data_IF_699554246940
#
_entry.id   IF_699554246940
#
_cell.length_a   1.000
_cell.length_b   1.000
_cell.length_c   1.000
_cell.angle_alpha   90.00
_cell.angle_beta   90.00
_cell.angle_gamma   90.00
#
_symmetry.space_group_name_H-M   'P 1'
#
loop_
_entity.id
_entity.type
_entity.pdbx_description
1 polymer ?
#
# COMPACT_ATOMS: atom_id res chain seq x y z
N UNK A 1 -4.30 4.06 11.51
CA UNK A 1 -3.79 3.59 10.05
C UNK A 1 -3.20 4.43 9.10
N UNK A 2 -4.30 5.60 8.99
CA UNK A 2 -4.30 7.01 8.35
C UNK A 2 -2.54 7.74 8.94
N UNK A 3 -2.58 7.88 10.27
CA UNK A 3 -1.23 8.29 10.29
C UNK A 3 -0.62 7.58 10.28
N UNK A 4 0.11 6.26 10.06
CA UNK A 4 0.97 5.36 10.21
C UNK A 4 0.97 5.45 8.68
N UNK A 5 0.00 5.42 7.92
CA UNK A 5 0.38 5.45 6.31
C UNK A 5 1.20 7.02 5.98
N UNK A 6 0.68 8.10 6.90
CA UNK A 6 1.39 9.48 6.07
C UNK A 6 2.41 9.29 6.54
N UNK A 7 2.93 8.34 7.84
CA UNK A 7 4.56 8.66 8.48
C UNK A 7 5.27 7.32 7.46
N UNK A 8 4.91 6.38 7.50
CA UNK A 8 5.92 5.36 6.87
C UNK A 8 5.75 4.82 5.56
N UNK A 9 4.92 5.93 4.51
CA UNK A 9 4.61 6.05 3.58
C UNK A 9 5.20 7.16 2.54
N UNK A 10 4.63 8.28 3.46
CA UNK A 10 5.36 9.42 2.93
C UNK A 10 6.06 10.29 3.50
N UNK A 11 7.01 9.73 4.37
CA UNK A 11 7.68 10.71 5.76
C UNK A 11 6.66 12.20 6.19
N UNK A 12 5.61 11.65 6.44
CA UNK A 12 4.71 13.04 6.85
C UNK A 12 4.57 12.82 8.10
N UNK A 13 5.20 13.39 9.40
CA UNK A 13 5.16 13.27 10.75
C UNK A 13 4.11 14.25 11.55
N UNK A 14 3.51 15.07 10.39
CA UNK A 14 2.66 16.79 11.24
C UNK A 14 1.62 16.62 9.99
N UNK A 15 0.49 17.86 10.16
CA UNK A 15 -0.44 18.02 9.75
C UNK A 15 -1.49 17.40 9.29
N UNK A 16 -2.29 17.84 8.14
CA UNK A 16 -3.14 16.77 8.32
C UNK A 16 -3.59 15.60 7.66
N UNK A 17 -4.18 14.84 8.03
CA UNK A 17 -3.56 13.65 7.48
C UNK A 17 -4.89 12.82 6.85
N UNK A 18 -4.99 12.28 5.70
CA UNK A 18 -6.05 12.20 4.53
C UNK A 18 -6.34 10.87 4.99
N UNK A 19 -7.89 10.73 5.27
CA UNK A 19 -8.52 9.02 5.31
C UNK A 19 -7.92 8.16 4.29
N UNK A 20 -6.44 7.50 4.34
CA UNK A 20 -6.51 6.76 2.94
C UNK A 20 -7.03 5.41 3.37
N UNK A 21 -7.45 4.86 4.49
CA UNK A 21 -7.90 3.44 4.69
C UNK A 21 -9.30 3.87 4.16
N UNK A 22 -10.12 4.88 4.54
CA UNK A 22 -11.39 4.50 3.73
C UNK A 22 -11.67 5.47 3.13
N UNK A 23 -11.04 6.24 2.46
CA UNK A 23 -11.59 7.19 0.85
C UNK A 23 -10.41 6.77 -0.02
N UNK A 24 -10.99 5.83 -0.89
CA UNK A 24 -10.83 4.84 -1.80
C UNK A 24 -9.76 5.86 -2.99
N UNK A 25 -9.80 7.35 -3.22
CA UNK A 25 -8.96 7.99 -4.00
C UNK A 25 -7.66 8.64 -3.10
N UNK A 26 -8.00 8.88 -1.80
CA UNK A 26 -6.84 8.79 -1.16
C UNK A 26 -5.66 7.86 -0.95
N UNK A 27 -6.44 6.33 -0.92
CA UNK A 27 -5.97 4.89 -0.97
C UNK A 27 -5.21 5.07 -2.75
N UNK A 28 -5.33 5.70 -3.55
CA UNK A 28 -4.48 5.63 -5.07
C UNK A 28 -3.55 6.67 -4.35
N UNK A 29 -3.08 7.43 -4.06
CA UNK A 29 -2.12 8.43 -3.49
C UNK A 29 -0.93 7.15 -3.00
N UNK A 30 -1.11 6.37 -2.36
CA UNK A 30 -0.68 5.29 -1.41
C UNK A 30 -0.21 4.25 -2.63
N UNK A 31 -0.82 4.11 -3.54
CA UNK A 31 -0.41 3.23 -4.64
C UNK A 31 0.54 4.18 -5.86
N UNK A 32 0.17 5.22 -5.82
CA UNK A 32 0.80 6.05 -6.67
C UNK A 32 2.39 6.58 -6.60
N UNK A 33 2.44 6.34 -5.46
CA UNK A 33 4.23 6.61 -4.34
C UNK A 33 4.77 5.00 -4.49
N UNK A 34 4.14 3.61 -3.97
CA UNK A 34 4.77 2.67 -4.55
C UNK A 34 5.19 2.22 -5.82
N UNK A 35 3.92 2.70 -6.81
CA UNK A 35 4.58 2.11 -8.52
C UNK A 35 5.71 3.23 -8.74
N UNK A 36 5.96 4.56 -8.36
CA UNK A 36 7.12 5.09 -8.55
C UNK A 36 8.08 4.94 -8.40
N UNK A 37 8.19 3.41 -6.84
CA UNK A 37 9.27 3.05 -6.62
C UNK A 37 9.27 1.84 -7.60
N UNK A 38 8.68 1.55 -8.24
CA UNK A 38 9.00 0.05 -9.50
C UNK A 38 7.90 -0.99 -8.89
N UNK A 39 7.20 -0.43 -7.88
CA UNK A 39 6.07 -2.35 -7.92
C UNK A 39 4.85 -1.92 -8.92
N UNK A 40 3.88 -2.86 -8.91
CA UNK A 40 3.18 -3.08 -9.49
C UNK A 40 1.89 -3.74 -8.63
N UNK A 41 0.64 -3.12 -8.60
CA UNK A 41 -0.21 -3.35 -7.36
C UNK A 41 -1.14 -4.66 -8.38
N UNK A 42 -1.40 -5.17 -7.28
CA UNK A 42 -2.52 -6.53 -8.40
C UNK A 42 -3.45 -6.35 -6.54
N UNK A 43 -4.70 -6.03 -7.05
CA UNK A 43 -5.85 -6.02 -6.20
C UNK A 43 -7.39 -7.01 -6.56
N UNK A 44 -7.40 -7.95 -5.94
CA UNK A 44 -8.58 -8.95 -5.98
C UNK A 44 -9.50 -8.87 -5.25
N UNK A 45 -10.61 -8.95 -5.55
CA UNK A 45 -11.58 -9.31 -4.43
C UNK A 45 -12.64 -9.90 -4.49
N UNK A 46 -13.67 -10.27 -3.51
CA UNK A 46 -14.40 -11.30 -2.99
C UNK A 46 -15.36 -10.82 -1.62
N UNK A 47 -15.30 -12.11 -0.69
CA UNK A 47 -15.56 -11.82 0.42
C UNK A 47 -14.71 -10.52 1.19
N UNK A 48 -13.35 -10.69 0.95
CA UNK A 48 -12.58 -10.23 1.21
C UNK A 48 -11.69 -9.21 0.28
N UNK A 49 -11.09 -7.98 0.55
CA UNK A 49 -10.10 -7.17 -0.23
C UNK A 49 -8.38 -7.68 -0.12
N UNK A 50 -7.86 -8.29 -1.20
CA UNK A 50 -6.51 -8.91 -1.16
C UNK A 50 -5.37 -7.91 -2.13
N UNK A 51 -4.67 -6.84 -1.13
CA UNK A 51 -3.69 -6.00 -2.33
C UNK A 51 -2.09 -6.69 -1.89
N UNK A 52 -1.85 -6.99 -3.19
CA UNK A 52 -0.64 -7.15 -3.32
C UNK A 52 0.59 -6.47 -4.28
N UNK A 53 1.40 -5.63 -3.75
CA UNK A 53 2.67 -5.32 -4.22
C UNK A 53 3.92 -6.20 -4.49
N UNK A 54 4.37 -5.86 -5.85
CA UNK A 54 5.33 -6.64 -6.44
C UNK A 54 6.38 -5.98 -7.23
N UNK A 55 7.23 -6.16 -7.21
CA UNK A 55 8.70 -5.87 -8.49
C UNK A 55 9.13 -6.69 -8.47
N UNK A 56 9.43 -7.25 -9.80
CA UNK A 56 10.48 -8.17 -10.94
C UNK A 56 12.03 -7.53 -10.47
N UNK A 57 13.18 -7.74 -9.78
CA UNK A 57 14.45 -7.49 -10.07
C UNK A 57 14.93 -8.07 -11.28
N UNK A 58 14.75 -7.42 -12.54
CA UNK A 58 15.28 -7.87 -14.19
C UNK A 58 17.05 -8.52 -13.40
N UNK A 59 17.50 -8.26 -13.11
CA UNK A 59 19.23 -9.03 -12.84
C UNK A 59 19.04 -10.22 -11.73
N UNK A 60 18.21 -10.64 -11.00
CA UNK A 60 18.06 -11.58 -10.04
C UNK A 60 16.96 -12.23 -10.25
N UNK A 61 16.23 -12.82 -10.71
CA UNK A 61 15.27 -13.55 -10.79
C UNK A 61 14.39 -13.17 -9.68
N UNK A 62 14.32 -12.76 -8.42
CA UNK A 62 13.93 -12.89 -7.28
C UNK A 62 12.85 -11.61 -7.57
N UNK A 63 11.56 -12.12 -7.52
CA UNK A 63 10.03 -11.04 -7.29
C UNK A 63 10.53 -10.70 -5.74
N UNK A 64 10.42 -9.26 -5.32
CA UNK A 64 10.11 -8.94 -4.25
C UNK A 64 8.27 -8.66 -4.11
N UNK A 65 7.61 -9.15 -3.18
CA UNK A 65 6.31 -9.42 -2.93
C UNK A 65 6.01 -8.95 -1.86
N UNK A 66 4.58 -8.29 -1.37
CA UNK A 66 4.13 -7.83 -0.30
C UNK A 66 2.26 -8.11 -0.53
N UNK A 67 1.98 -9.01 0.71
CA UNK A 67 0.32 -9.02 0.53
C UNK A 67 -0.60 -9.03 2.04
N UNK A 68 -1.31 -8.54 2.21
CA UNK A 68 -2.44 -8.30 2.79
C UNK A 68 -3.77 -8.18 2.24
N UNK A 69 -4.79 -8.61 3.23
CA UNK A 69 -6.36 -8.69 3.41
C UNK A 69 -6.81 -7.31 3.80
N UNK A 70 -7.38 -6.62 3.77
CA UNK A 70 -8.43 -5.78 4.23
C UNK A 70 -10.07 -6.00 3.59
N UNK A 71 -10.96 -5.39 4.63
CA UNK A 71 -12.30 -5.44 4.54
C UNK A 71 -12.99 -4.65 3.39
N UNK A 72 -12.22 -3.48 3.08
CA UNK A 72 -12.12 -2.37 1.83
C UNK A 72 -10.56 -2.54 1.13
N UNK A 73 -11.17 -2.37 -0.47
CA UNK A 73 -9.89 -2.19 -1.19
C UNK A 73 -8.61 -0.75 -0.28
N UNK A 74 -9.80 0.25 0.09
CA UNK A 74 -8.94 1.28 0.72
C UNK A 74 -7.91 0.57 2.07
N UNK A 75 -8.44 0.03 2.64
CA UNK A 75 -7.64 -1.00 3.66
C UNK A 75 -6.66 -2.04 3.23
N UNK A 76 -7.29 -2.64 2.51
CA UNK A 76 -5.93 -3.38 1.84
C UNK A 76 -4.94 -3.19 1.13
N UNK A 77 -5.05 -2.21 0.48
CA UNK A 77 -3.86 -0.98 0.18
C UNK A 77 -2.99 -0.41 0.63
N UNK A 78 -3.65 0.28 1.67
CA UNK A 78 -3.21 0.82 3.07
C UNK A 78 -2.24 -0.22 4.00
N UNK A 79 -3.07 -1.40 4.15
CA UNK A 79 -1.82 -2.57 4.75
C UNK A 79 -0.83 -3.45 4.36
N UNK A 80 -1.00 -3.27 3.35
CA UNK A 80 0.17 -3.77 2.49
C UNK A 80 1.23 -2.83 2.23
N UNK A 81 1.09 -1.82 2.10
CA UNK A 81 1.95 -0.24 1.88
C UNK A 81 2.67 -0.27 3.17
N UNK A 82 2.46 -0.55 4.38
CA UNK A 82 2.30 -0.15 5.71
C UNK A 82 3.40 -1.66 5.83
N UNK A 83 3.26 -2.52 5.63
CA UNK A 83 3.72 -4.28 5.65
C UNK A 83 5.43 -3.67 4.99
N UNK A 84 5.17 -2.89 3.72
CA UNK A 84 6.37 -2.96 2.79
C UNK A 84 7.80 -2.08 3.69
N UNK A 85 6.74 -0.97 4.23
CA UNK A 85 7.82 0.42 4.45
C UNK A 85 8.03 -0.06 6.26
N UNK A 86 7.80 -1.32 6.85
CA UNK A 86 7.67 -1.55 8.39
C UNK A 86 7.08 -0.57 9.40
N UNK A 87 5.69 -0.31 8.87
CA UNK A 87 4.67 0.72 10.03
C UNK A 87 4.11 -0.60 10.77
N UNK A 88 4.11 -1.99 10.61
CA UNK A 88 3.42 -2.93 10.91
C UNK A 88 3.91 -4.24 11.24
#
# INVERSE_FOLDING_TARGET
MDAAVAEYVFNQRSGEVSAYSTDIAAAWKVVDTVVADGYRLQLSGGKTWQARFYKSVAKTLETRAFERSGSTPAEAICLVALEMNGGI
#
